data_IF_393125318063
#
_entry.id   IF_393125318063
#
_cell.length_a   1.000
_cell.length_b   1.000
_cell.length_c   1.000
_cell.angle_alpha   90.00
_cell.angle_beta   90.00
_cell.angle_gamma   90.00
#
_symmetry.space_group_name_H-M   'P 1'
#
loop_
_entity.id
_entity.type
_entity.pdbx_description
1 polymer ?
#
# COMPACT_ATOMS: atom_id res chain seq x y z
N UNK A 1 22.49 6.58 -21.62
CA UNK A 1 21.10 5.21 -20.94
C UNK A 1 21.37 5.26 -19.38
N UNK A 2 20.44 5.34 -18.85
CA UNK A 2 20.73 5.38 -17.00
C UNK A 2 20.55 3.30 -17.45
N UNK A 3 21.22 2.76 -16.82
CA UNK A 3 20.94 1.28 -16.72
C UNK A 3 19.79 1.08 -16.11
N UNK A 4 19.00 0.28 -16.84
CA UNK A 4 17.53 -0.38 -16.20
C UNK A 4 18.13 -1.77 -15.40
N UNK A 5 19.22 -1.96 -14.81
CA UNK A 5 19.67 -2.88 -14.11
C UNK A 5 19.73 -3.14 -12.12
N UNK A 6 18.41 -3.47 -11.82
CA UNK A 6 18.82 -3.25 -10.42
C UNK A 6 20.21 -4.06 -9.94
N UNK A 7 20.57 -3.43 -9.30
CA UNK A 7 21.74 -4.10 -8.22
C UNK A 7 20.85 -4.44 -7.13
N UNK A 8 21.87 -5.86 -6.59
CA UNK A 8 21.30 -6.23 -5.54
C UNK A 8 22.52 -6.83 -4.44
N UNK A 9 22.21 -7.31 -3.15
CA UNK A 9 23.35 -7.41 -2.32
C UNK A 9 22.55 -7.74 -0.60
N UNK A 10 22.72 -9.25 -0.42
CA UNK A 10 22.26 -9.53 1.10
C UNK A 10 23.48 -9.47 2.02
N UNK A 11 23.12 -8.89 2.93
CA UNK A 11 23.66 -8.75 4.36
C UNK A 11 23.80 -10.27 5.07
N UNK A 12 24.84 -10.87 5.92
CA UNK A 12 25.20 -11.50 6.65
C UNK A 12 23.94 -11.96 7.53
N UNK A 13 23.21 -10.85 7.94
CA UNK A 13 21.87 -11.13 8.59
C UNK A 13 20.51 -11.18 7.87
N UNK A 14 20.78 -11.58 6.97
CA UNK A 14 19.54 -11.44 6.04
C UNK A 14 18.81 -10.35 5.52
N UNK A 15 19.05 -9.19 5.88
CA UNK A 15 18.80 -7.93 5.04
C UNK A 15 19.31 -7.77 3.69
N UNK A 16 18.30 -7.34 2.70
CA UNK A 16 18.69 -7.52 1.43
C UNK A 16 18.60 -6.10 1.00
N UNK A 17 19.73 -5.84 -0.09
CA UNK A 17 19.30 -4.45 -0.33
C UNK A 17 19.32 -4.25 -2.13
N UNK A 18 18.15 -3.50 -2.44
CA UNK A 18 18.10 -3.37 -4.02
C UNK A 18 18.55 -1.65 -4.19
N UNK A 19 19.08 -1.14 -5.26
CA UNK A 19 19.93 -0.12 -5.62
C UNK A 19 19.25 -0.11 -7.58
N UNK A 20 18.96 0.98 -7.38
CA UNK A 20 18.91 1.64 -9.17
C UNK A 20 19.70 3.00 -9.29
N UNK A 21 21.03 2.67 -9.66
CA UNK A 21 21.73 4.43 -9.92
C UNK A 21 20.98 5.30 -11.01
N UNK A 22 21.13 6.63 -10.79
CA UNK A 22 20.84 7.19 -11.57
C UNK A 22 21.83 8.52 -11.71
N UNK A 23 21.49 9.65 -12.33
CA UNK A 23 21.71 10.84 -12.43
C UNK A 23 21.24 12.33 -11.68
N UNK A 24 20.30 11.42 -10.73
CA UNK A 24 19.69 12.80 -10.08
C UNK A 24 20.33 13.22 -8.96
N UNK A 25 20.98 14.78 -8.78
CA UNK A 25 21.10 15.53 -7.66
C UNK A 25 20.46 15.02 -6.24
N UNK A 26 18.63 14.30 -6.12
CA UNK A 26 18.19 13.68 -5.14
C UNK A 26 18.45 12.05 -4.83
N UNK A 27 18.83 11.57 -3.60
CA UNK A 27 18.41 10.58 -3.67
C UNK A 27 17.63 10.22 -2.35
N UNK A 28 17.58 8.51 -2.48
CA UNK A 28 16.18 8.42 -2.21
C UNK A 28 16.11 6.58 -1.08
N UNK A 29 16.47 6.49 -0.11
CA UNK A 29 16.50 5.60 0.90
C UNK A 29 15.20 4.78 1.59
N UNK A 30 14.75 3.73 1.24
CA UNK A 30 13.60 3.43 2.61
C UNK A 30 14.64 2.40 2.80
N UNK A 31 13.55 1.58 4.07
CA UNK A 31 13.79 0.18 4.69
C UNK A 31 12.19 -0.16 4.97
N UNK A 32 12.31 -1.27 4.16
CA UNK A 32 10.91 -1.66 4.30
C UNK A 32 10.86 -3.25 4.94
N UNK A 33 9.85 -3.29 5.55
CA UNK A 33 9.68 -4.81 6.60
C UNK A 33 8.62 -5.45 6.68
N UNK A 34 8.35 -6.65 6.49
CA UNK A 34 7.30 -7.74 5.94
C UNK A 34 6.39 -7.23 6.70
N UNK A 35 6.04 -6.38 8.38
CA UNK A 35 4.89 -6.09 8.99
C UNK A 35 4.23 -5.47 9.15
N UNK A 36 2.84 -5.55 9.27
CA UNK A 36 1.99 -4.14 9.28
C UNK A 36 0.65 -5.08 10.14
N UNK A 37 -0.46 -3.89 10.12
CA UNK A 37 -1.52 -4.47 10.79
C UNK A 37 -1.90 -5.47 11.04
N UNK A 38 -1.87 -6.41 9.62
CA UNK A 38 -2.05 -7.71 9.60
C UNK A 38 -1.69 -8.53 10.87
N UNK A 39 -0.67 -8.40 10.75
CA UNK A 39 0.36 -9.53 12.30
C UNK A 39 0.24 -8.88 13.22
N UNK A 40 -0.54 -7.94 13.88
CA UNK A 40 -1.02 -7.69 15.02
C UNK A 40 -1.96 -9.26 15.80
N UNK A 41 -2.10 -9.43 17.54
CA UNK A 41 -3.10 -10.07 17.74
C UNK A 41 -4.53 -8.88 17.94
N UNK A 42 -5.12 -9.75 18.20
CA UNK A 42 -6.56 -8.75 18.48
C UNK A 42 -6.62 -7.63 19.31
N UNK A 43 -5.37 -7.63 20.99
CA UNK A 43 -4.98 -6.93 21.99
C UNK A 43 -4.51 -5.71 21.29
N UNK A 44 -3.60 -5.90 20.04
CA UNK A 44 -2.63 -4.74 19.28
C UNK A 44 -3.18 -4.30 18.51
N UNK A 45 -4.47 -4.09 18.21
CA UNK A 45 -5.15 -3.54 16.95
C UNK A 45 -4.76 -2.56 16.97
N UNK A 46 -3.91 -1.62 16.23
CA UNK A 46 -3.56 -0.60 15.89
C UNK A 46 -2.06 0.25 15.93
N UNK A 47 -1.01 -1.28 16.65
CA UNK A 47 -0.04 -0.80 17.49
C UNK A 47 0.97 -0.74 16.41
N UNK A 48 0.91 -1.55 15.34
CA UNK A 48 1.66 -1.15 13.75
C UNK A 48 1.63 0.43 13.67
N UNK A 49 0.63 0.80 13.31
CA UNK A 49 0.72 2.34 13.08
C UNK A 49 1.23 2.96 14.48
N UNK A 50 0.44 2.51 15.62
CA UNK A 50 1.21 3.60 16.57
C UNK A 50 2.87 3.51 17.00
N UNK A 51 3.40 2.30 16.28
CA UNK A 51 4.87 2.08 16.35
C UNK A 51 5.35 2.92 15.38
N UNK A 52 4.75 3.08 13.87
CA UNK A 52 5.44 4.18 13.33
C UNK A 52 5.58 5.45 13.79
N UNK A 53 4.60 6.07 14.37
CA UNK A 53 3.99 7.92 15.21
C UNK A 53 5.20 7.57 16.16
N UNK A 54 5.57 6.65 16.89
CA UNK A 54 5.87 6.21 18.16
C UNK A 54 7.78 6.47 17.98
N UNK A 55 7.97 5.58 16.77
CA UNK A 55 9.88 5.20 16.05
C UNK A 55 10.45 6.79 16.11
N UNK A 56 10.16 7.91 15.99
CA UNK A 56 10.71 9.55 15.23
C UNK A 56 11.06 9.78 16.66
N UNK A 57 10.38 9.41 18.13
CA UNK A 57 10.60 9.98 19.03
C UNK A 57 11.70 9.81 20.05
N UNK A 58 12.91 9.09 19.35
CA UNK A 58 14.04 9.35 19.98
C UNK A 58 14.73 8.18 20.20
N UNK A 59 16.12 7.78 19.69
CA UNK A 59 16.81 6.37 19.92
C UNK A 59 17.95 6.83 20.89
N UNK A 60 18.31 5.18 20.91
CA UNK A 60 19.74 5.53 22.13
C UNK A 60 20.49 6.46 22.26
N UNK A 61 20.69 6.92 20.93
CA UNK A 61 21.56 8.23 20.43
C UNK A 61 21.43 9.88 20.40
N UNK A 62 19.89 9.89 20.33
CA UNK A 62 19.04 11.54 19.80
C UNK A 62 17.71 11.59 20.45
N UNK A 63 17.75 12.45 20.71
CA UNK A 63 16.08 12.56 21.24
C UNK A 63 15.10 13.07 19.89
N UNK A 64 13.79 13.54 20.28
CA UNK A 64 12.94 13.41 18.73
C UNK A 64 13.73 14.71 18.32
N UNK A 65 13.81 15.78 18.86
CA UNK A 65 14.01 16.64 17.67
C UNK A 65 15.17 16.48 16.89
N UNK A 66 16.25 15.47 17.29
CA UNK A 66 17.92 15.64 16.76
C UNK A 66 17.52 14.22 15.61
N UNK A 67 16.62 13.50 15.69
CA UNK A 67 15.68 12.56 14.42
C UNK A 67 15.24 13.31 13.53
N UNK A 68 14.68 13.95 13.90
CA UNK A 68 14.13 14.74 13.08
C UNK A 68 14.71 16.15 12.15
N UNK A 69 15.48 16.74 12.79
CA UNK A 69 16.99 17.50 12.29
C UNK A 69 17.92 17.29 11.34
N UNK A 70 17.91 15.80 12.05
CA UNK A 70 19.11 15.01 11.18
C UNK A 70 19.30 15.31 9.81
N UNK A 71 18.24 15.29 9.23
CA UNK A 71 17.63 14.92 7.60
C UNK A 71 16.87 16.25 7.16
N UNK A 72 16.65 16.78 7.46
CA UNK A 72 15.50 18.27 7.85
C UNK A 72 16.37 19.52 7.69
N UNK A 73 17.44 19.59 8.48
CA UNK A 73 18.48 20.29 8.55
C UNK A 73 19.25 20.73 7.40
N UNK A 74 19.15 19.60 6.28
CA UNK A 74 20.24 19.73 5.01
C UNK A 74 19.16 19.73 3.69
N UNK A 75 18.16 20.33 4.44
CA UNK A 75 16.76 20.17 2.97
C UNK A 75 16.26 18.55 2.68
N UNK A 76 16.30 17.77 3.56
CA UNK A 76 15.91 16.46 2.97
C UNK A 76 14.67 16.08 3.79
N UNK A 77 13.92 15.18 3.32
CA UNK A 77 12.82 14.67 4.08
C UNK A 77 12.58 13.25 4.91
N UNK A 78 12.15 13.02 5.86
CA UNK A 78 11.96 12.09 6.49
C UNK A 78 10.28 11.43 6.79
N UNK A 79 10.13 10.23 6.64
CA UNK A 79 8.48 9.88 6.15
C UNK A 79 8.50 8.07 6.74
N UNK A 80 7.49 7.76 7.19
CA UNK A 80 6.71 6.42 7.44
C UNK A 80 5.52 6.41 7.01
N UNK A 81 5.32 5.01 6.41
CA UNK A 81 3.92 4.36 6.39
C UNK A 81 3.53 2.99 7.12
N UNK A 82 2.65 2.81 7.34
CA UNK A 82 2.28 1.32 7.91
C UNK A 82 0.81 0.78 6.83
N UNK A 83 1.06 -0.43 6.03
CA UNK A 83 -0.07 -0.66 5.27
C UNK A 83 -0.98 -2.08 6.34
N UNK A 84 -1.33 -2.89 5.60
CA UNK A 84 -1.63 -4.14 6.53
C UNK A 84 -1.27 -5.42 6.46
N UNK A 85 0.10 -5.43 5.59
CA UNK A 85 0.90 -6.16 5.42
C UNK A 85 2.88 -5.54 5.74
N UNK A 86 3.01 -4.40 5.29
CA UNK A 86 4.06 -3.62 5.51
C UNK A 86 4.17 -2.60 6.49
N UNK A 87 5.72 -2.31 6.99
CA UNK A 87 5.92 -1.04 7.41
C UNK A 87 7.24 -0.46 6.89
N UNK A 88 6.99 0.87 6.59
CA UNK A 88 8.26 1.70 5.82
C UNK A 88 8.32 2.67 6.15
N UNK A 89 9.67 2.84 6.41
CA UNK A 89 10.57 4.31 7.05
C UNK A 89 11.63 4.77 5.89
N UNK A 90 11.46 5.76 5.59
CA UNK A 90 12.01 6.14 4.30
C UNK A 90 12.26 7.76 4.16
N UNK A 91 13.37 8.16 3.26
CA UNK A 91 14.05 9.58 3.55
C UNK A 91 14.46 9.80 1.88
N UNK A 92 14.13 11.24 1.76
CA UNK A 92 14.36 12.19 0.46
C UNK A 92 15.67 13.42 0.12
N UNK A 93 16.95 13.31 0.01
CA UNK A 93 18.02 13.95 0.81
C UNK A 93 18.89 13.96 -0.53
N UNK A 94 20.03 15.09 -0.67
CA UNK A 94 20.76 15.46 -1.82
C UNK A 94 21.62 14.01 -1.48
N UNK A 95 22.17 13.61 -2.75
CA UNK A 95 22.92 12.63 -3.19
C UNK A 95 24.25 12.32 -2.20
N UNK A 96 24.69 13.88 -1.66
CA UNK A 96 26.03 13.51 -0.80
C UNK A 96 25.62 13.31 0.42
N UNK A 97 24.54 13.50 0.90
CA UNK A 97 24.08 13.30 2.37
C UNK A 97 23.57 11.48 2.49
N UNK A 98 23.88 10.35 1.44
CA UNK A 98 23.12 8.76 1.66
C UNK A 98 23.81 8.58 2.97
N UNK A 99 25.27 8.41 3.08
CA UNK A 99 25.17 7.90 5.00
C UNK A 99 24.78 8.34 5.93
N UNK A 100 24.41 9.97 5.87
CA UNK A 100 23.46 10.43 7.11
C UNK A 100 22.23 9.58 6.84
N UNK A 101 21.31 9.92 5.93
CA UNK A 101 20.30 9.05 5.70
C UNK A 101 20.19 7.45 6.14
N UNK A 102 21.57 6.61 5.62
CA UNK A 102 21.67 5.37 6.07
C UNK A 102 21.97 5.15 7.68
N UNK A 103 22.67 5.94 8.17
CA UNK A 103 22.89 6.50 9.95
C UNK A 103 21.66 6.04 10.28
N UNK A 104 20.67 7.37 10.16
CA UNK A 104 19.53 7.84 10.52
C UNK A 104 18.50 6.89 10.23
N UNK A 105 18.08 6.22 9.58
CA UNK A 105 17.10 5.46 8.98
C UNK A 105 17.69 3.72 9.46
N UNK A 106 18.76 3.31 10.12
CA UNK A 106 19.48 2.29 10.94
C UNK A 106 19.46 2.68 12.30
N UNK A 107 19.24 4.33 13.04
CA UNK A 107 19.20 4.30 14.34
C UNK A 107 17.67 4.53 14.11
N UNK A 108 17.00 4.89 13.65
CA UNK A 108 15.35 4.77 14.34
C UNK A 108 14.88 3.55 14.39
N UNK A 109 15.74 2.32 13.45
CA UNK A 109 14.75 1.10 13.51
C UNK A 109 15.68 0.24 14.41
N UNK A 110 16.93 0.09 14.85
CA UNK A 110 17.04 -0.62 15.67
C UNK A 110 17.39 0.48 17.00
N UNK A 111 17.50 0.95 17.34
CA UNK A 111 17.78 2.24 18.45
C UNK A 111 16.86 2.99 19.34
N UNK A 112 15.49 2.82 18.82
CA UNK A 112 14.45 3.66 19.39
C UNK A 112 14.08 3.40 20.38
N UNK A 113 13.95 4.38 21.86
CA UNK A 113 13.74 4.26 23.05
C UNK A 113 12.36 3.89 23.61
N UNK A 114 11.52 4.75 22.86
CA UNK A 114 10.46 4.66 22.81
C UNK A 114 10.03 4.95 24.62
N UNK A 115 10.29 6.52 24.35
CA UNK A 115 9.99 6.91 25.98
C UNK A 115 8.46 7.51 26.52
N UNK A 116 8.32 7.08 27.84
CA UNK A 116 6.97 7.24 28.23
C UNK A 116 5.82 8.38 27.75
N UNK A 117 6.75 9.10 27.90
CA UNK A 117 6.26 10.93 27.68
C UNK A 117 5.64 10.80 26.31
N UNK A 118 6.48 10.10 25.27
CA UNK A 118 6.24 10.15 24.14
C UNK A 118 5.41 9.48 23.57
N UNK A 119 4.92 8.66 24.12
CA UNK A 119 3.73 7.27 24.06
C UNK A 119 2.37 8.16 24.32
N UNK A 120 2.39 8.42 25.38
CA UNK A 120 1.23 9.42 25.80
C UNK A 120 0.66 10.48 25.28
N UNK A 121 1.56 11.17 24.46
CA UNK A 121 1.02 12.28 23.59
C UNK A 121 0.66 11.99 22.09
N UNK A 122 1.33 10.66 22.00
CA UNK A 122 1.02 9.62 20.55
C UNK A 122 -0.51 9.40 21.06
N UNK A 123 -0.32 8.56 21.69
CA UNK A 123 -2.13 8.09 22.48
C UNK A 123 -2.93 9.48 21.89
N UNK A 124 -2.82 10.88 22.27
CA UNK A 124 -3.75 12.24 22.24
C UNK A 124 -3.69 12.06 20.96
N UNK A 125 -2.76 12.04 20.02
CA UNK A 125 -2.61 12.29 18.70
C UNK A 125 -3.42 11.51 17.84
N UNK A 126 -2.78 9.87 17.95
CA UNK A 126 -3.77 9.07 17.29
C UNK A 126 -5.29 8.64 17.19
N UNK A 127 -5.75 9.53 18.76
CA UNK A 127 -7.36 9.28 19.19
C UNK A 127 -7.70 10.51 17.93
N UNK A 128 -7.21 11.46 17.88
CA UNK A 128 -7.44 12.85 16.86
C UNK A 128 -7.83 12.64 15.47
N UNK A 129 -6.77 11.49 14.94
CA UNK A 129 -6.69 11.18 13.80
C UNK A 129 -8.17 10.09 13.81
N UNK A 130 -8.24 9.16 14.76
CA UNK A 130 -8.86 8.12 14.79
C UNK A 130 -10.44 8.96 14.43
N UNK A 131 -10.61 9.92 15.29
CA UNK A 131 -11.53 10.91 15.16
C UNK A 131 -12.17 11.59 13.65
N UNK A 132 -11.09 12.02 13.38
CA UNK A 132 -10.91 13.26 11.85
C UNK A 132 -11.25 11.76 11.49
N UNK A 133 -10.39 10.19 10.82
CA UNK A 133 -11.18 9.74 10.37
C UNK A 133 -12.42 8.92 10.50
N UNK A 134 -13.39 8.83 11.29
CA UNK A 134 -15.01 8.66 11.84
C UNK A 134 -15.72 9.83 10.71
N UNK A 135 -14.97 10.93 11.20
CA UNK A 135 -15.88 11.71 10.73
C UNK A 135 -15.63 12.65 9.24
N UNK A 136 -15.36 11.44 8.44
CA UNK A 136 -14.92 11.51 6.65
C UNK A 136 -15.38 10.34 5.97
N UNK A 137 -16.93 10.27 6.25
CA UNK A 137 -17.99 8.96 5.28
C UNK A 137 -16.66 8.33 3.96
N UNK A 138 -16.26 9.40 3.36
CA UNK A 138 -15.81 8.87 1.83
C UNK A 138 -14.73 7.92 2.50
N UNK A 139 -13.25 8.36 3.30
CA UNK A 139 -12.07 7.41 3.62
C UNK A 139 -13.06 6.43 5.01
N UNK A 140 -13.63 6.54 5.48
CA UNK A 140 -14.42 5.58 6.83
C UNK A 140 -15.25 4.39 5.80
N UNK A 141 -15.56 4.29 4.65
CA UNK A 141 -16.50 3.27 4.23
C UNK A 141 -15.34 2.36 3.27
N UNK A 142 -14.04 2.97 3.25
CA UNK A 142 -12.86 1.97 2.67
C UNK A 142 -12.84 0.62 3.51
N UNK A 143 -12.48 1.15 4.95
CA UNK A 143 -12.29 0.47 5.92
C UNK A 143 -12.80 -0.46 6.31
N UNK A 144 -14.51 -0.05 6.45
CA UNK A 144 -15.72 -0.90 7.02
C UNK A 144 -15.85 -1.93 5.83
N UNK A 145 -15.66 -1.49 4.60
CA UNK A 145 -15.90 -2.26 3.60
C UNK A 145 -14.64 -3.87 3.31
N UNK A 146 -13.62 -3.12 3.82
CA UNK A 146 -12.98 -4.19 4.30
C UNK A 146 -12.72 -5.06 5.34
N UNK A 147 -13.43 -4.73 6.29
CA UNK A 147 -14.19 -5.64 7.63
C UNK A 147 -15.46 -6.88 6.57
N UNK A 148 -16.41 -5.98 6.06
CA UNK A 148 -17.44 -6.78 5.49
C UNK A 148 -16.74 -7.98 4.48
N UNK A 149 -16.00 -7.87 3.71
CA UNK A 149 -15.37 -8.46 2.54
C UNK A 149 -14.42 -9.57 3.26
N UNK A 150 -13.17 -9.09 4.92
CA UNK A 150 -12.67 -9.63 4.74
C UNK A 150 -13.10 -10.41 6.41
N UNK A 151 -14.27 -10.40 7.39
CA UNK A 151 -14.83 -10.75 8.53
C UNK A 151 -14.29 -11.58 8.93
N UNK A 152 -14.08 -11.69 10.49
CA UNK A 152 -13.36 -12.46 11.10
C UNK A 152 -11.93 -12.48 11.13
N UNK A 153 -11.45 -12.00 10.39
CA UNK A 153 -9.60 -12.33 9.70
C UNK A 153 -8.31 -10.76 10.24
N UNK A 154 -7.44 -10.76 10.61
CA UNK A 154 -7.06 -9.67 10.93
C UNK A 154 -6.31 -8.59 9.82
N UNK A 155 -6.77 -8.88 8.40
CA UNK A 155 -6.58 -8.45 7.52
C UNK A 155 -7.96 -7.04 7.25
N UNK A 156 -8.86 -7.75 8.26
CA UNK A 156 -9.98 -6.91 8.16
C UNK A 156 -9.77 -5.52 8.77
N UNK A 157 -9.26 -5.67 9.87
CA UNK A 157 -8.82 -4.26 10.84
C UNK A 157 -8.13 -3.34 10.15
N UNK A 158 -9.05 -2.22 10.45
CA UNK A 158 -8.63 -0.61 10.27
C UNK A 158 -6.58 -0.90 10.61
N UNK A 159 -6.38 -0.06 10.15
CA UNK A 159 -4.98 0.25 10.43
C UNK A 159 -4.58 1.07 11.80
N UNK A 160 -5.67 2.34 11.78
CA UNK A 160 -5.61 2.99 13.11
C UNK A 160 -5.71 2.31 14.41
N UNK A 161 -6.52 1.87 14.23
CA UNK A 161 -6.98 0.27 15.72
C UNK A 161 -8.26 0.90 16.58
N UNK A 162 -8.40 0.78 17.44
CA UNK A 162 -9.32 1.42 18.51
C UNK A 162 -8.60 2.30 19.94
N UNK A 163 -9.68 3.85 20.12
CA UNK A 163 -9.22 4.39 21.17
C UNK A 163 -9.16 3.22 22.29
N UNK A 164 -9.60 2.22 22.94
CA UNK A 164 -9.79 1.40 23.72
C UNK A 164 -8.20 0.62 23.46
N UNK A 165 -7.94 0.37 22.52
CA UNK A 165 -6.28 -0.39 22.37
C UNK A 165 -4.92 0.42 22.45
N UNK A 166 -5.47 1.48 21.92
CA UNK A 166 -4.27 3.02 21.73
C UNK A 166 -4.24 2.93 23.24
N UNK A 167 -5.00 3.30 24.06
CA UNK A 167 -5.07 3.53 25.54
C UNK A 167 -4.05 2.66 26.47
N UNK A 168 -3.73 1.23 25.94
CA UNK A 168 -3.77 0.20 26.27
C UNK A 168 -2.04 0.23 26.19
N UNK A 169 -1.58 0.49 25.16
CA UNK A 169 -0.36 0.73 24.59
C UNK A 169 0.79 0.98 25.66
N UNK A 170 2.00 0.97 25.53
CA UNK A 170 3.09 1.03 26.32
C UNK A 170 4.41 0.32 25.72
N UNK A 171 5.12 0.70 26.44
CA UNK A 171 7.14 0.40 25.70
C UNK A 171 7.00 -0.81 25.54
N UNK A 172 6.57 -1.70 26.41
CA UNK A 172 6.75 -3.05 26.37
C UNK A 172 5.53 -4.09 25.49
N UNK A 173 4.22 -3.28 25.24
CA UNK A 173 3.50 -3.88 24.05
C UNK A 173 4.08 -3.79 22.08
N UNK A 174 4.90 -2.27 22.60
CA UNK A 174 5.73 -1.85 21.52
C UNK A 174 6.89 -3.18 21.30
N UNK A 175 7.96 -2.71 22.25
CA UNK A 175 8.75 -4.15 22.49
C UNK A 175 8.60 -5.10 21.86
N UNK A 176 7.79 -6.02 22.10
CA UNK A 176 6.83 -7.35 21.90
C UNK A 176 6.37 -7.52 20.60
N UNK A 177 5.61 -6.66 19.92
CA UNK A 177 5.38 -6.73 18.76
C UNK A 177 6.59 -6.47 17.99
N UNK A 178 7.82 -5.64 17.92
CA UNK A 178 8.84 -5.34 17.16
C UNK A 178 9.65 -6.65 17.44
N UNK A 179 9.55 -7.55 18.84
CA UNK A 179 10.31 -8.65 18.59
C UNK A 179 9.42 -9.79 18.19
N UNK A 180 8.48 -9.88 18.01
CA UNK A 180 7.77 -10.67 17.29
C UNK A 180 7.82 -10.83 15.79
N UNK A 181 7.60 -9.44 14.93
CA UNK A 181 7.57 -9.30 14.06
C UNK A 181 8.56 -8.63 13.05
N UNK A 182 9.44 -8.18 13.42
CA UNK A 182 10.60 -7.25 12.90
C UNK A 182 11.55 -8.50 12.83
N UNK A 183 11.61 -9.02 11.73
CA UNK A 183 12.65 -10.21 11.26
C UNK A 183 13.65 -9.24 9.62
N UNK A 184 14.85 -9.89 10.19
CA UNK A 184 16.02 -9.60 9.35
C UNK A 184 16.37 -9.94 7.87
N UNK A 185 15.62 -11.15 7.68
CA UNK A 185 15.15 -11.56 6.34
C UNK A 185 14.05 -11.57 6.08
N UNK A 186 12.56 -10.50 6.36
CA UNK A 186 12.11 -9.76 5.71
C UNK A 186 12.52 -8.37 5.48
N UNK A 187 13.40 -7.69 5.83
CA UNK A 187 13.69 -6.30 5.15
C UNK A 187 14.29 -6.06 4.21
N UNK A 188 13.61 -5.31 3.63
CA UNK A 188 14.45 -4.63 2.23
C UNK A 188 14.85 -3.16 2.47
N UNK A 189 16.25 -2.77 2.18
CA UNK A 189 16.53 -1.80 2.12
C UNK A 189 17.00 -1.25 0.34
N UNK A 190 15.85 -0.29 0.06
CA UNK A 190 15.70 0.02 -1.16
C UNK A 190 16.22 1.29 -1.61
N UNK A 191 16.79 1.61 -2.65
CA UNK A 191 17.60 3.12 -2.95
C UNK A 191 17.06 3.31 -4.62
N UNK A 192 16.68 4.58 -4.75
CA UNK A 192 17.21 5.33 -5.97
C UNK A 192 17.86 6.68 -5.70
N UNK A 193 19.04 7.08 -7.07
CA UNK A 193 19.46 7.89 -6.65
C UNK A 193 21.35 7.81 -7.05
N UNK A 194 21.79 8.73 -7.44
CA UNK A 194 23.30 8.82 -7.79
C UNK A 194 24.24 8.48 -6.60
N UNK A 195 24.43 6.95 -7.02
CA UNK A 195 25.24 6.47 -5.72
C UNK A 195 25.84 5.72 -5.98
N UNK A 196 27.19 5.36 -5.87
CA UNK A 196 27.96 3.66 -6.74
C UNK A 196 27.36 2.78 -5.31
N UNK A 197 26.98 1.36 -6.56
CA UNK A 197 26.45 0.58 -5.44
C UNK A 197 27.75 -0.28 -4.35
N UNK A 198 28.46 -0.44 -4.82
CA UNK A 198 30.04 -0.50 -3.81
C UNK A 198 29.96 0.23 -2.55
N UNK A 199 29.50 1.41 -2.89
CA UNK A 199 29.72 2.42 -1.85
C UNK A 199 28.18 2.50 -0.84
N UNK A 200 27.09 2.21 -1.59
CA UNK A 200 26.31 2.20 -0.84
C UNK A 200 26.39 0.90 -0.03
N UNK A 201 26.61 -0.54 -0.79
CA UNK A 201 26.88 -1.59 -0.04
C UNK A 201 27.97 -1.37 1.72
N UNK A 202 28.65 -0.63 1.49
CA UNK A 202 29.43 -0.29 2.52
C UNK A 202 28.96 0.40 3.68
N UNK A 203 28.22 1.69 3.19
CA UNK A 203 27.30 2.42 4.49
C UNK A 203 26.15 1.00 4.76
N UNK A 204 25.51 0.35 4.33
CA UNK A 204 24.59 -0.43 4.50
C UNK A 204 25.35 -1.50 5.20
N UNK A 205 26.32 -2.10 4.90
CA UNK A 205 26.95 -3.08 6.19
C UNK A 205 27.52 -2.42 7.28
N UNK A 206 27.55 -1.13 7.08
CA UNK A 206 27.98 -0.33 8.43
C UNK A 206 26.98 -0.04 9.35
N UNK A 207 25.42 0.04 8.89
CA UNK A 207 25.16 0.45 9.91
C UNK A 207 23.67 -0.66 10.00
N UNK A 208 23.49 -1.02 9.15
CA UNK A 208 22.65 -2.47 9.10
C UNK A 208 23.43 -4.02 9.92
N UNK A 209 24.46 -3.81 9.15
CA UNK A 209 25.02 -5.07 9.02
C UNK A 209 25.19 -5.80 10.76
N UNK A 210 25.13 -4.63 12.10
CA UNK A 210 25.41 -4.94 13.48
C UNK A 210 24.28 -5.82 13.75
N UNK A 211 22.97 -5.74 13.22
CA UNK A 211 21.92 -6.47 13.97
C UNK A 211 21.49 -7.68 13.44
N UNK A 212 21.34 -8.34 14.27
CA UNK A 212 21.42 -9.86 14.88
C UNK A 212 20.57 -10.60 14.13
N UNK A 213 20.84 -11.89 13.34
CA UNK A 213 20.07 -12.08 13.00
C UNK A 213 19.00 -13.18 12.78
N UNK A 214 17.59 -12.76 12.11
CA UNK A 214 16.51 -13.16 12.98
C UNK A 214 15.65 -13.44 12.26
N UNK A 215 15.42 -14.67 11.53
CA UNK A 215 14.83 -15.14 10.92
C UNK A 215 12.90 -15.67 11.22
N UNK A 216 12.16 -15.58 10.07
CA UNK A 216 10.90 -15.51 10.18
C UNK A 216 10.39 -16.57 10.04
N UNK A 217 9.98 -17.60 11.35
CA UNK A 217 9.62 -19.19 11.32
C UNK A 217 8.36 -19.49 11.17
N UNK A 218 7.29 -18.10 11.14
CA UNK A 218 5.47 -18.40 11.19
C UNK A 218 5.18 -17.75 10.05
N UNK A 219 4.22 -18.32 9.42
CA UNK A 219 3.60 -17.59 7.90
C UNK A 219 2.27 -16.69 8.69
N UNK A 220 1.91 -15.84 8.01
CA UNK A 220 0.36 -15.17 8.09
C UNK A 220 -0.81 -16.42 8.21
N UNK A 221 -1.62 -16.32 8.62
CA UNK A 221 -2.94 -16.99 8.73
C UNK A 221 -3.26 -16.85 7.07
N UNK A 222 -4.00 -17.66 5.93
CA UNK A 222 -4.29 -17.12 4.93
C UNK A 222 -5.88 -16.85 4.87
N UNK A 223 -6.19 -16.08 4.36
CA UNK A 223 -8.31 -15.88 4.27
C UNK A 223 -8.65 -16.63 3.49
N UNK A 224 -9.39 -17.35 4.10
CA UNK A 224 -10.29 -18.89 3.38
C UNK A 224 -11.79 -17.86 3.41
N UNK A 225 -12.90 -18.58 2.81
CA UNK A 225 -14.45 -18.48 3.27
C UNK A 225 -14.90 -17.40 3.32
N UNK A 226 -14.62 -16.77 2.33
CA UNK A 226 -15.43 -15.35 1.45
C UNK A 226 -16.83 -15.61 1.61
N UNK A 227 -17.59 -14.72 2.20
CA UNK A 227 -18.88 -14.89 1.71
C UNK A 227 -19.50 -13.79 1.88
N UNK A 228 -19.85 -13.22 0.27
CA UNK A 228 -20.50 -11.83 -0.15
C UNK A 228 -21.47 -11.30 1.00
N UNK A 229 -21.64 -10.14 1.32
CA UNK A 229 -22.64 -9.30 2.34
C UNK A 229 -23.16 -8.18 1.80
N UNK A 230 -23.83 -7.64 1.97
CA UNK A 230 -24.66 -5.89 2.14
C UNK A 230 -25.29 -5.71 3.35
N UNK A 231 -24.52 -4.43 3.24
CA UNK A 231 -24.82 -3.71 4.79
C UNK A 231 -25.33 -2.00 4.37
N UNK A 232 -26.31 -1.83 5.20
CA UNK A 232 -26.49 -0.60 4.65
C UNK A 232 -26.55 0.41 6.18
N UNK A 233 -25.91 1.44 5.83
CA UNK A 233 -25.96 1.66 7.12
C UNK A 233 -26.10 4.04 7.26
N UNK A 234 -26.82 4.36 8.28
CA UNK A 234 -27.24 5.47 8.15
C UNK A 234 -25.84 6.53 9.06
N UNK A 235 -25.58 7.28 7.96
CA UNK A 235 -24.47 8.51 8.36
C UNK A 235 -25.04 9.66 8.32
N UNK A 236 -24.61 10.73 8.96
CA UNK A 236 -24.99 12.19 9.45
C UNK A 236 -23.79 12.63 7.37
N UNK A 237 -24.28 12.37 6.82
CA UNK A 237 -23.67 12.55 5.37
C UNK A 237 -24.93 13.01 4.05
N UNK A 238 -24.07 14.24 3.50
CA UNK A 238 -25.02 14.82 2.34
C UNK A 238 -24.88 14.32 1.21
N UNK A 239 -24.11 13.23 0.92
CA UNK A 239 -24.36 12.22 -0.29
C UNK A 239 -24.29 10.83 0.52
N UNK A 240 -24.94 9.82 -0.41
CA UNK A 240 -25.36 8.24 -0.33
C UNK A 240 -23.63 7.96 -0.96
N UNK A 241 -23.07 6.95 -0.04
CA UNK A 241 -21.28 6.66 -0.47
C UNK A 241 -21.71 5.30 -0.66
N UNK A 242 -21.38 4.65 -1.84
CA UNK A 242 -21.16 3.18 -1.66
C UNK A 242 -19.90 3.13 -2.14
N UNK A 243 -19.58 1.57 -1.67
CA UNK A 243 -18.56 0.44 -2.25
C UNK A 243 -19.00 -0.66 -2.14
N UNK A 244 -18.98 -1.46 -3.85
CA UNK A 244 -18.76 -2.72 -3.81
C UNK A 244 -18.14 -3.19 -4.22
N UNK A 245 -17.88 -4.84 -4.31
CA UNK A 245 -16.46 -5.22 -4.65
C UNK A 245 -16.49 -7.02 -3.96
N UNK A 246 -15.76 -7.40 -4.82
CA UNK A 246 -14.98 -8.93 -4.42
C UNK A 246 -13.97 -9.20 -4.05
N UNK A 247 -13.37 -10.36 -3.06
CA UNK A 247 -12.22 -10.90 -3.73
C UNK A 247 -11.43 -11.05 -4.90
N UNK A 248 -9.92 -10.71 -5.00
CA UNK A 248 -9.61 -10.79 -6.37
C UNK A 248 -8.28 -11.23 -5.73
N UNK A 249 -7.37 -11.35 -6.74
CA UNK A 249 -5.95 -12.34 -6.78
C UNK A 249 -5.35 -11.91 -6.11
N UNK A 250 -4.71 -12.47 -5.52
CA UNK A 250 -3.21 -12.89 -4.55
C UNK A 250 -2.17 -12.19 -5.23
N UNK A 251 -1.07 -11.25 -4.53
CA UNK A 251 0.65 -10.74 -5.52
C UNK A 251 0.97 -11.75 -6.29
N UNK A 252 0.90 -13.43 -6.26
CA UNK A 252 1.71 -14.20 -6.97
C UNK A 252 0.84 -14.54 -8.27
N UNK A 253 -0.45 -14.52 -7.86
CA UNK A 253 -1.60 -14.83 -9.30
C UNK A 253 -1.03 -14.68 -10.57
N UNK A 254 -1.16 -15.67 -11.26
CA UNK A 254 -0.45 -15.09 -13.04
C UNK A 254 -1.54 -14.16 -13.60
N UNK A 255 -2.88 -14.55 -13.31
CA UNK A 255 -3.60 -13.19 -14.04
C UNK A 255 -3.73 -11.78 -12.93
N UNK A 256 -3.05 -11.47 -12.24
CA UNK A 256 -2.78 -9.88 -11.32
C UNK A 256 -2.83 -8.83 -12.25
N UNK A 257 -1.65 -9.25 -13.32
CA UNK A 257 -1.17 -8.27 -14.29
C UNK A 257 -2.78 -7.84 -15.30
N UNK A 258 -3.19 -8.92 -15.48
CA UNK A 258 -4.88 -8.56 -16.36
C UNK A 258 -5.44 -7.99 -15.08
N UNK A 259 -5.97 -8.57 -13.99
CA UNK A 259 -6.80 -7.95 -13.08
C UNK A 259 -6.10 -6.02 -13.11
N UNK A 260 -5.26 -5.40 -13.15
CA UNK A 260 -4.49 -4.43 -12.89
C UNK A 260 -4.92 -3.65 -14.11
N UNK A 261 -4.81 -3.99 -15.54
CA UNK A 261 -5.64 -3.63 -16.23
C UNK A 261 -6.84 -3.26 -16.78
N UNK A 262 -7.82 -4.56 -16.02
CA UNK A 262 -9.15 -4.73 -15.93
C UNK A 262 -9.69 -3.32 -15.12
N UNK A 263 -8.77 -3.24 -13.80
CA UNK A 263 -9.34 -2.32 -12.97
C UNK A 263 -9.42 -0.67 -13.71
N UNK A 264 -7.67 -0.62 -14.19
CA UNK A 264 -7.41 0.36 -14.94
C UNK A 264 -8.99 0.84 -16.24
N UNK A 265 -9.31 -0.45 -16.82
CA UNK A 265 -10.51 0.18 -17.64
C UNK A 265 -11.78 0.43 -16.90
N UNK A 266 -11.78 -0.31 -15.72
CA UNK A 266 -12.91 -0.11 -14.87
C UNK A 266 -13.76 1.30 -14.44
N UNK A 267 -12.25 2.22 -13.67
CA UNK A 267 -12.54 3.26 -12.74
C UNK A 267 -11.00 3.66 -12.59
N UNK A 268 -10.31 2.84 -13.48
CA UNK A 268 -8.98 4.19 -13.20
C UNK A 268 -8.70 5.53 -13.12
N UNK A 269 -7.64 6.18 -12.52
CA UNK A 269 -7.18 7.40 -12.56
C UNK A 269 -7.75 8.15 -13.68
N UNK A 270 -8.03 7.37 -14.91
CA UNK A 270 -8.28 8.86 -16.38
C UNK A 270 -9.76 9.23 -16.15
N UNK A 271 -10.34 10.26 -16.48
CA UNK A 271 -11.30 10.24 -16.92
C UNK A 271 -12.07 9.79 -18.06
N UNK A 272 -11.63 8.96 -18.56
CA UNK A 272 -11.94 8.29 -19.78
C UNK A 272 -12.36 6.68 -19.08
N UNK A 273 -12.40 6.71 -18.29
CA UNK A 273 -12.47 5.39 -17.82
C UNK A 273 -13.84 4.73 -17.97
N UNK A 274 -14.54 3.67 -18.18
CA UNK A 274 -15.66 3.32 -18.53
C UNK A 274 -17.02 4.32 -17.18
N UNK A 275 -16.55 4.00 -16.38
CA UNK A 275 -17.61 4.37 -14.67
C UNK A 275 -17.29 5.81 -14.73
N UNK A 276 -16.64 7.11 -14.99
CA UNK A 276 -16.32 7.88 -15.15
C UNK A 276 -16.99 8.53 -16.08
N UNK A 277 -17.08 7.65 -17.40
CA UNK A 277 -18.04 8.16 -18.59
C UNK A 277 -19.37 7.67 -18.33
N UNK A 278 -19.68 6.85 -17.50
CA UNK A 278 -20.86 6.50 -17.41
C UNK A 278 -21.52 7.05 -16.57
N UNK A 279 -21.35 7.32 -15.30
CA UNK A 279 -21.94 8.22 -14.30
C UNK A 279 -21.81 9.38 -14.37
N UNK A 280 -20.33 10.05 -14.63
CA UNK A 280 -20.06 11.35 -14.08
C UNK A 280 -20.00 11.85 -15.57
N UNK A 281 -19.48 11.91 -16.77
CA UNK A 281 -20.00 12.72 -17.79
C UNK A 281 -21.19 12.89 -18.72
N UNK A 282 -21.50 11.84 -18.62
CA UNK A 282 -22.88 11.29 -19.48
C UNK A 282 -24.07 11.67 -18.72
N UNK A 283 -23.94 11.33 -17.41
CA UNK A 283 -25.01 11.44 -16.65
C UNK A 283 -25.11 12.67 -15.26
N UNK A 284 -24.14 12.92 -15.07
CA UNK A 284 -24.12 13.98 -13.48
C UNK A 284 -24.24 13.35 -12.56
N UNK A 285 -24.40 12.06 -12.27
CA UNK A 285 -24.80 11.31 -11.01
C UNK A 285 -23.92 11.53 -9.91
N UNK A 286 -22.71 11.33 -10.51
CA UNK A 286 -21.52 11.10 -9.24
C UNK A 286 -20.25 12.19 -9.74
N UNK A 287 -19.86 12.17 -8.66
CA UNK A 287 -18.40 13.42 -8.85
C UNK A 287 -16.95 12.66 -8.66
N UNK A 288 -17.13 11.62 -7.40
CA UNK A 288 -15.91 10.67 -7.27
C UNK A 288 -16.72 9.16 -7.55
N UNK A 289 -15.73 8.81 -8.25
CA UNK A 289 -16.18 7.34 -9.07
C UNK A 289 -14.30 6.87 -9.02
N UNK A 290 -14.28 5.70 -8.23
CA UNK A 290 -12.71 5.34 -8.43
C UNK A 290 -13.24 3.86 -8.35
N UNK A 291 -12.08 2.82 -9.05
CA UNK A 291 -11.84 1.47 -8.88
C UNK A 291 -10.49 1.26 -8.39
N UNK A 292 -10.49 0.43 -7.17
CA UNK A 292 -9.66 0.02 -6.30
C UNK A 292 -9.08 -1.57 -6.49
N UNK A 293 -7.74 -2.13 -6.98
CA UNK A 293 -7.21 -3.63 -6.77
C UNK A 293 -6.11 -3.47 -6.26
N UNK A 294 -6.29 -4.15 -4.28
CA UNK A 294 -5.25 -4.19 -3.90
C UNK A 294 -4.97 -6.16 -3.32
N UNK A 295 -4.02 -6.12 -3.91
CA UNK A 295 -3.11 -7.25 -3.87
C UNK A 295 -2.64 -7.73 -2.86
N UNK A 296 -2.83 -9.01 -1.86
CA UNK A 296 -2.47 -9.18 -0.51
C UNK A 296 -1.49 -10.78 -0.74
N UNK A 297 -0.87 -10.70 0.20
CA UNK A 297 -0.14 -12.21 -0.03
C UNK A 297 -1.08 -13.52 -0.17
N UNK A 298 -1.93 -13.34 -0.27
CA UNK A 298 -2.88 -14.77 0.07
C UNK A 298 -3.97 -14.17 -0.67
N UNK A 299 -4.56 -13.19 -0.91
CA UNK A 299 -5.85 -12.65 -1.02
C UNK A 299 -5.51 -11.87 -2.06
N UNK A 300 -7.01 -11.17 -2.39
CA UNK A 300 -6.46 -9.09 -3.08
C UNK A 300 -8.26 -8.67 -2.88
N UNK A 301 -8.43 -7.52 -2.68
CA UNK A 301 -9.42 -7.00 -2.51
C UNK A 301 -9.71 -6.06 -4.70
N UNK A 302 -10.95 -6.42 -5.10
CA UNK A 302 -11.69 -5.65 -5.77
C UNK A 302 -12.58 -4.82 -5.67
N UNK A 303 -12.52 -3.35 -5.77
CA UNK A 303 -13.82 -2.49 -5.09
C UNK A 303 -14.03 -1.26 -6.18
N UNK A 304 -14.94 -0.78 -6.12
CA UNK A 304 -15.81 0.46 -6.74
C UNK A 304 -16.68 0.56 -6.05
N UNK A 305 -15.98 2.32 -5.67
CA UNK A 305 -16.53 3.44 -4.88
C UNK A 305 -17.36 4.62 -6.00
N UNK A 306 -18.27 4.90 -5.55
CA UNK A 306 -18.92 6.16 -5.99
C UNK A 306 -20.03 7.02 -4.64
N UNK A 307 -19.39 8.40 -5.34
CA UNK A 307 -20.67 9.06 -4.64
C UNK A 307 -21.40 9.66 -4.89
N UNK A 308 -22.83 9.93 -4.43
CA UNK A 308 -23.71 10.34 -5.32
C UNK A 308 -24.96 10.97 -4.84
N UNK A 309 -26.30 12.21 -4.93
CA UNK A 309 -27.19 12.13 -4.15
C UNK A 309 -28.37 10.64 -3.98
N UNK A 310 -28.59 10.94 -2.58
CA UNK A 310 -29.60 9.81 -2.42
C UNK A 310 -30.66 9.60 -3.53
N UNK A 311 -31.50 10.26 -4.14
CA UNK A 311 -32.43 10.10 -5.25
C UNK A 311 -31.72 9.56 -6.74
N UNK A 312 -30.42 9.71 -6.65
CA UNK A 312 -29.57 8.97 -7.82
C UNK A 312 -29.15 7.62 -7.52
N UNK A 313 -28.69 6.68 -6.06
CA UNK A 313 -28.07 5.73 -5.86
C UNK A 313 -28.59 4.68 -6.82
N UNK A 314 -29.62 4.14 -6.87
CA UNK A 314 -30.27 3.17 -7.15
C UNK A 314 -30.42 2.71 -8.87
N UNK A 315 -29.79 4.20 -9.60
CA UNK A 315 -29.55 4.38 -10.66
C UNK A 315 -28.27 4.45 -11.47
N UNK A 316 -27.40 4.68 -10.19
CA UNK A 316 -25.79 4.71 -10.04
C UNK A 316 -25.40 3.35 -9.70
N UNK A 317 -25.72 2.68 -8.84
CA UNK A 317 -26.19 1.06 -8.76
C UNK A 317 -25.86 0.48 -10.13
N UNK A 318 -27.12 0.83 -10.76
CA UNK A 318 -27.85 -0.23 -11.82
C UNK A 318 -26.99 0.11 -13.18
N UNK A 319 -26.47 1.66 -13.15
CA UNK A 319 -25.39 1.87 -14.18
C UNK A 319 -24.05 1.22 -13.94
N UNK A 320 -23.14 0.97 -12.70
CA UNK A 320 -22.48 0.17 -12.52
C UNK A 320 -22.46 -1.26 -12.76
N UNK A 321 -23.66 -1.61 -12.20
CA UNK A 321 -23.78 -3.64 -12.17
C UNK A 321 -23.59 -3.68 -14.34
N UNK A 322 -24.46 -3.05 -15.02
CA UNK A 322 -24.32 -2.82 -16.29
C UNK A 322 -23.25 -2.03 -16.78
N UNK A 323 -22.53 -1.47 -16.39
CA UNK A 323 -21.17 -1.31 -16.97
C UNK A 323 -19.92 -3.24 -16.89
N UNK A 324 -20.53 -3.96 -15.70
CA UNK A 324 -19.67 -4.84 -15.35
C UNK A 324 -20.55 -6.18 -16.03
N UNK A 325 -21.91 -6.28 -16.49
CA UNK A 325 -22.27 -7.06 -17.02
C UNK A 325 -21.62 -7.08 -18.69
N UNK A 326 -21.38 -5.94 -19.30
CA UNK A 326 -20.92 -5.56 -20.24
C UNK A 326 -19.86 -6.19 -20.63
N UNK A 327 -18.70 -6.25 -19.36
CA UNK A 327 -17.27 -6.67 -19.41
C UNK A 327 -17.17 -7.84 -19.44
N UNK A 328 -18.26 -8.73 -19.21
CA UNK A 328 -18.52 -10.09 -19.15
C UNK A 328 -19.08 -10.92 -19.75
N UNK A 329 -20.28 -10.30 -20.60
CA UNK A 329 -20.89 -10.67 -21.98
C UNK A 329 -19.97 -10.80 -23.30
N UNK A 330 -19.29 -9.75 -23.25
CA UNK A 330 -18.80 -9.59 -24.64
C UNK A 330 -17.08 -9.00 -24.59
N UNK A 331 -16.32 -9.69 -25.56
CA UNK A 331 -14.91 -9.50 -25.57
C UNK A 331 -14.73 -7.67 -25.89
N UNK A 332 -13.70 -7.46 -24.90
CA UNK A 332 -13.54 -5.94 -25.30
C UNK A 332 -12.63 -6.39 -26.93
N UNK A 333 -13.44 -4.99 -27.76
CA UNK A 333 -12.87 -4.83 -29.30
C UNK A 333 -10.97 -4.44 -29.37
N UNK A 334 -10.66 -5.59 -30.16
CA UNK A 334 -9.38 -5.28 -30.57
C UNK A 334 -8.45 -3.92 -30.16
N UNK A 335 -9.33 -2.61 -30.89
CA UNK A 335 -8.98 -1.87 -30.92
C UNK A 335 -9.20 -0.43 -29.47
N UNK A 336 -9.89 -1.11 -28.88
CA UNK A 336 -10.42 -0.57 -26.96
C UNK A 336 -9.22 -1.40 -26.10
N UNK A 337 -9.21 -2.58 -26.35
CA UNK A 337 -8.18 -3.28 -25.69
C UNK A 337 -6.62 -2.66 -26.15
N UNK A 338 -6.14 -2.32 -27.68
CA UNK A 338 -4.89 -1.88 -27.75
C UNK A 338 -4.93 0.00 -26.78
N UNK A 339 -5.94 0.20 -26.76
CA UNK A 339 -5.72 2.00 -26.64
C UNK A 339 -5.86 1.66 -24.77
N UNK A 340 -6.50 0.63 -24.01
CA UNK A 340 -6.18 0.53 -22.40
C UNK A 340 -5.20 0.46 -22.36
N UNK A 341 -4.28 -0.80 -23.15
CA UNK A 341 -2.98 -1.07 -22.70
C UNK A 341 -1.57 0.09 -22.72
N UNK A 342 -2.21 0.61 -24.14
CA UNK A 342 -1.17 1.82 -24.76
C UNK A 342 -1.28 2.92 -23.35
N UNK A 343 -2.30 3.09 -22.60
CA UNK A 343 -2.75 3.76 -21.02
C UNK A 343 -2.35 3.45 -20.60
N UNK A 344 -2.35 2.30 -20.27
CA UNK A 344 -1.47 1.78 -18.77
C UNK A 344 0.18 1.86 -18.99
N UNK A 345 0.12 1.06 -20.04
CA UNK A 345 1.58 1.52 -20.01
C UNK A 345 2.77 3.16 -19.97
N UNK A 346 1.83 4.25 -20.82
CA UNK A 346 1.63 5.54 -20.43
C UNK A 346 1.60 5.99 -18.78
N UNK A 347 1.11 5.40 -18.34
CA UNK A 347 0.61 6.02 -16.61
C UNK A 347 1.69 5.22 -15.76
N UNK A 348 2.15 4.07 -16.45
CA UNK A 348 3.50 3.08 -15.30
C UNK A 348 4.44 3.86 -15.65
N UNK A 349 4.96 4.55 -16.97
CA UNK A 349 6.08 4.95 -17.12
C UNK A 349 6.18 7.02 -16.92
N UNK A 350 5.25 6.95 -16.78
CA UNK A 350 5.16 8.03 -16.34
C UNK A 350 5.54 8.21 -14.68
N UNK A 351 4.51 7.42 -13.89
CA UNK A 351 4.80 7.44 -12.07
C UNK A 351 6.64 6.79 -12.12
N UNK A 352 7.15 6.35 -12.85
CA UNK A 352 8.16 5.57 -12.90
C UNK A 352 9.16 7.13 -12.71
N UNK A 353 8.52 8.40 -13.53
CA UNK A 353 9.59 9.56 -12.99
C UNK A 353 9.71 9.86 -12.14
N UNK A 354 8.88 9.75 -10.94
CA UNK A 354 8.82 9.88 -9.57
C UNK A 354 9.70 8.39 -9.24
N UNK A 355 11.15 9.01 -8.37
CA UNK A 355 12.14 8.09 -8.06
C UNK A 355 11.69 8.08 -6.93
N UNK A 356 10.74 8.90 -5.36
CA UNK A 356 10.26 8.03 -5.06
C UNK A 356 9.55 7.22 -4.58
N UNK A 357 8.57 7.00 -5.65
CA UNK A 357 7.93 5.99 -6.04
C UNK A 357 8.69 4.95 -6.36
N UNK A 358 9.71 4.82 -7.42
CA UNK A 358 10.31 4.09 -7.98
C UNK A 358 11.16 3.23 -6.91
N UNK A 359 11.89 4.21 -5.81
CA UNK A 359 12.16 3.32 -5.00
C UNK A 359 10.95 2.50 -4.03
N UNK A 360 9.86 3.12 -3.61
CA UNK A 360 9.09 2.18 -2.53
C UNK A 360 8.61 1.01 -3.45
N UNK A 361 8.35 0.74 -5.08
CA UNK A 361 7.78 0.26 -5.79
C UNK A 361 9.24 -0.94 -6.46
N UNK A 362 9.84 -1.11 -5.91
CA UNK A 362 11.00 -1.94 -6.54
C UNK A 362 11.50 -2.73 -5.14
N UNK A 363 11.39 -1.86 -3.79
CA UNK A 363 11.86 -2.25 -2.37
C UNK A 363 10.62 -3.06 -2.39
N UNK A 364 9.19 -2.74 -2.57
CA UNK A 364 8.28 -3.76 -2.12
C UNK A 364 7.97 -4.98 -3.49
N UNK A 365 8.61 -4.80 -4.47
CA UNK A 365 8.61 -5.96 -5.48
C UNK A 365 9.58 -6.86 -5.06
N UNK A 366 10.77 -6.35 -4.32
CA UNK A 366 12.18 -7.24 -3.92
C UNK A 366 11.38 -7.58 -2.72
N UNK A 367 10.92 -7.28 -1.61
CA UNK A 367 10.84 -7.91 -0.26
C UNK A 367 9.24 -8.88 -0.85
N UNK A 368 8.48 -8.99 -1.78
CA UNK A 368 7.65 -9.61 -2.21
C UNK A 368 8.36 -11.16 -2.82
N UNK A 369 8.82 -10.71 -3.78
CA UNK A 369 9.21 -11.81 -4.99
C UNK A 369 10.33 -12.32 -5.02
N UNK A 370 11.35 -11.52 -4.05
CA UNK A 370 12.60 -11.56 -4.31
C UNK A 370 13.55 -11.32 -5.53
N UNK A 371 12.78 -10.20 -6.40
CA UNK A 371 13.28 -10.34 -7.75
C UNK A 371 12.17 -9.14 -8.06
N UNK A 372 13.01 -8.30 -9.07
CA UNK A 372 12.11 -7.02 -9.59
C UNK A 372 12.31 -7.29 -10.89
N UNK A 373 10.84 -7.50 -12.11
CA UNK A 373 10.82 -7.11 -13.50
C UNK A 373 11.18 -6.01 -13.62
N UNK A 374 12.44 -5.49 -14.91
CA UNK A 374 12.89 -4.51 -15.43
C UNK A 374 11.14 -3.96 -16.16
N UNK A 375 11.33 -2.33 -16.83
CA UNK A 375 10.18 -2.08 -17.14
C UNK A 375 9.49 -2.73 -18.70
N UNK A 376 10.62 -2.56 -19.22
CA UNK A 376 10.19 -3.40 -20.37
C UNK A 376 9.85 -4.90 -20.18
N UNK A 377 9.87 -5.90 -19.61
CA UNK A 377 9.38 -7.16 -19.02
C UNK A 377 7.65 -6.76 -18.47
N UNK A 378 7.94 -5.95 -17.53
CA UNK A 378 6.12 -5.46 -16.99
C UNK A 378 5.38 -4.79 -18.03
N UNK A 379 6.08 -3.95 -20.03
CA UNK A 379 5.31 -3.81 -20.56
C UNK A 379 5.04 -4.81 -21.53
N UNK A 380 6.38 -5.68 -21.60
CA UNK A 380 5.88 -7.29 -22.78
C UNK A 380 5.11 -7.73 -22.41
N UNK A 381 4.58 -8.16 -20.46
CA UNK A 381 3.35 -8.82 -20.07
C UNK A 381 1.99 -7.85 -20.16
N UNK A 382 2.14 -6.68 -20.10
CA UNK A 382 0.80 -5.67 -20.58
C UNK A 382 0.50 -5.80 -22.10
N UNK A 383 1.62 -6.24 -22.79
CA UNK A 383 1.29 -6.12 -24.31
C UNK A 383 0.85 -7.59 -24.69
N UNK A 384 0.78 -8.29 -23.95
CA UNK A 384 0.73 -9.97 -24.36
C UNK A 384 -1.07 -10.29 -24.13
N UNK A 385 -1.25 -9.40 -22.79
CA UNK A 385 -3.15 -9.49 -22.28
C UNK A 385 -3.40 -9.53 -23.54
N UNK A 386 -4.89 -10.81 -23.90
CA UNK A 386 -5.83 -10.97 -24.68
C UNK A 386 -7.01 -10.66 -24.65
N UNK A 387 -8.20 -10.06 -25.36
CA UNK A 387 -9.29 -10.40 -24.77
C UNK A 387 -9.90 -10.92 -24.42
N UNK A 388 -9.39 -12.23 -24.55
CA UNK A 388 -9.55 -13.67 -23.51
C UNK A 388 -9.55 -13.38 -22.19
N UNK A 389 -8.29 -13.51 -22.17
CA UNK A 389 -7.64 -13.19 -20.78
C UNK A 389 -8.38 -12.15 -19.90
N UNK A 390 -9.10 -10.76 -20.67
CA UNK A 390 -9.88 -9.46 -19.91
C UNK A 390 -11.19 -10.11 -19.54
N UNK A 391 -11.70 -10.54 -20.82
CA UNK A 391 -12.82 -11.89 -20.57
C UNK A 391 -12.98 -12.61 -19.70
N UNK A 392 -12.32 -13.75 -19.18
CA UNK A 392 -11.95 -14.37 -18.09
C UNK A 392 -11.86 -13.77 -16.75
N UNK A 393 -10.81 -12.77 -16.29
CA UNK A 393 -11.00 -12.14 -15.41
C UNK A 393 -12.24 -11.32 -15.07
N UNK A 394 -12.72 -10.79 -16.01
CA UNK A 394 -14.55 -10.27 -15.46
C UNK A 394 -15.04 -11.23 -15.07
N UNK A 395 -15.48 -11.97 -15.80
CA UNK A 395 -16.53 -13.09 -15.34
C UNK A 395 -16.01 -13.44 -13.74
N UNK A 396 -15.10 -13.92 -13.57
CA UNK A 396 -14.53 -14.29 -12.50
C UNK A 396 -14.75 -13.28 -11.32
N UNK A 397 -14.28 -12.15 -11.60
CA UNK A 397 -14.39 -10.64 -10.79
C UNK A 397 -15.25 -10.23 -10.25
N UNK A 398 -16.18 -10.03 -11.01
CA UNK A 398 -17.41 -9.15 -11.58
C UNK A 398 -18.44 -9.49 -11.33
N UNK A 399 -18.65 -10.78 -11.25
CA UNK A 399 -19.86 -11.94 -11.02
C UNK A 399 -20.57 -11.27 -9.68
N UNK A 400 -21.71 -10.62 -9.86
CA UNK A 400 -22.47 -9.73 -9.16
C UNK A 400 -22.65 -10.19 -7.64
N UNK A 401 -23.08 -12.10 -8.14
CA UNK A 401 -23.39 -12.79 -7.23
C UNK A 401 -22.33 -12.96 -6.03
N UNK A 402 -21.28 -12.06 -6.21
CA UNK A 402 -20.14 -12.75 -5.10
C UNK A 402 -19.88 -11.08 -4.56
N UNK A 403 -20.78 -10.13 -4.63
CA UNK A 403 -20.41 -8.85 -4.83
C UNK A 403 -20.64 -8.32 -3.41
N UNK A 404 -19.76 -8.23 -2.33
CA UNK A 404 -20.23 -7.78 -1.27
C UNK A 404 -20.67 -6.23 -1.74
N UNK A 405 -21.56 -5.11 -0.56
CA UNK A 405 -22.18 -4.07 -0.85
C UNK A 405 -21.74 -3.53 -0.10
N UNK A 406 -21.45 -2.20 0.68
CA UNK A 406 -21.47 -1.42 1.83
C UNK A 406 -22.03 0.11 1.21
N UNK A 407 -23.45 0.34 1.85
CA UNK A 407 -24.12 1.91 1.86
C UNK A 407 -23.84 2.39 2.51
N UNK A 408 -23.20 3.74 2.98
CA UNK A 408 -23.75 5.05 3.56
C UNK A 408 -24.92 5.89 3.29
N UNK A 409 -25.60 6.13 4.23
CA UNK A 409 -27.36 6.67 3.69
C UNK A 409 -27.21 8.22 4.80
#
# INVERSE_FOLDING_TARGET
MVSTDFLTYTLKNGIRLIHQQTDSAVGHLGVLINAGSRDEAEEEHGLAHFIEHSVFKGTKKRRAYHVLSRIEDVGGELNAYTTKEDTTLYSTFLSQDYERAAELLSDILFSSVYPRKEINREKEVIAEEINSYKDSPSDLIFDEFEELVFDGHPIARNILGTSENINKFNRDSILRFIEKNYHTDQMVVSSVGNMKFDKLVKYIEKYFGSAEPKLRTNGRKPFENYVPGTRTEVKDTFQTHCVLGNIAYDVKHPSRIVMVLLNNIIGGPAMNSRLNLALRERKGMAYNIESGYTAYTDTGLFNVYFGTDKENYEKALTLVKKEFKMLRDSKLGGVQLSKAKKQLLGQIAVSTESHDDLMLAIGKSYLLYNRVDPLSEVFRKIEAITTENLLEVANEILDESKMSILVYH
#
